data_IF_011961932211
#
_entry.id   IF_011961932211
#
_cell.length_a   1.000
_cell.length_b   1.000
_cell.length_c   1.000
_cell.angle_alpha   90.00
_cell.angle_beta   90.00
_cell.angle_gamma   90.00
#
_symmetry.space_group_name_H-M   'P 1'
#
loop_
_entity.id
_entity.type
_entity.pdbx_description
1 polymer ?
#
# COMPACT_ATOMS: atom_id res chain seq x y z
N UNK A 1 9.03 -5.99 23.60
CA UNK A 1 10.05 -6.21 22.65
C UNK A 1 10.97 -6.71 22.65
N UNK A 2 11.77 -7.17 21.99
CA UNK A 2 13.33 -6.64 21.74
C UNK A 2 13.58 -5.62 21.28
N UNK A 3 14.83 -4.85 21.79
CA UNK A 3 14.87 -3.30 21.45
C UNK A 3 15.85 -3.34 20.00
N UNK A 4 14.74 -3.39 18.96
CA UNK A 4 15.75 -3.32 17.45
C UNK A 4 16.03 -2.07 17.01
N UNK A 5 16.81 -2.11 15.89
CA UNK A 5 17.58 -0.66 15.54
C UNK A 5 16.23 -0.30 14.69
N UNK A 6 15.64 -0.94 13.57
CA UNK A 6 15.03 -0.75 12.65
C UNK A 6 13.38 -1.23 12.68
N UNK A 7 12.43 -0.42 12.17
CA UNK A 7 11.09 -0.50 12.10
C UNK A 7 11.16 -0.47 11.22
N UNK A 8 10.11 -1.44 10.91
CA UNK A 8 10.04 -1.80 8.82
C UNK A 8 8.33 -1.94 9.22
N UNK A 9 7.64 -1.05 8.91
CA UNK A 9 5.65 -1.08 8.98
C UNK A 9 5.06 -0.86 7.34
N UNK A 10 3.83 -2.11 7.64
CA UNK A 10 2.75 -2.11 6.64
C UNK A 10 1.87 -0.52 7.07
N UNK A 11 1.33 0.15 5.75
CA UNK A 11 0.54 1.26 5.55
C UNK A 11 -0.87 1.15 6.04
N UNK A 12 -1.72 0.59 5.55
CA UNK A 12 -3.02 0.43 5.67
C UNK A 12 -3.49 -0.94 6.28
N UNK A 13 -4.47 -0.54 7.67
CA UNK A 13 -4.99 -1.27 8.10
C UNK A 13 -3.66 -1.67 9.30
N UNK A 14 -2.66 -0.74 9.47
CA UNK A 14 -1.55 -0.54 10.51
C UNK A 14 -1.34 0.42 11.00
N UNK A 15 -1.34 1.50 9.69
CA UNK A 15 -0.97 2.94 10.45
C UNK A 15 -1.91 4.11 9.91
N UNK A 16 -3.20 3.32 8.95
CA UNK A 16 -3.61 4.37 8.16
C UNK A 16 -5.26 3.63 7.80
N UNK A 17 -5.77 4.00 8.76
CA UNK A 17 -7.33 3.22 8.35
C UNK A 17 -7.89 4.15 7.24
N UNK A 18 -8.55 3.49 5.94
CA UNK A 18 -8.92 3.56 4.60
C UNK A 18 -10.11 3.09 4.12
N UNK A 19 -11.22 3.74 4.10
CA UNK A 19 -12.37 3.18 3.45
C UNK A 19 -12.66 3.43 1.86
N UNK A 20 -12.63 2.84 0.70
CA UNK A 20 -13.07 2.99 -0.75
C UNK A 20 -13.65 1.99 -1.14
N UNK A 21 -15.17 2.81 -1.88
CA UNK A 21 -15.66 1.64 -2.74
C UNK A 21 -15.81 2.01 -4.10
N UNK A 22 -14.61 1.13 -5.05
CA UNK A 22 -14.40 1.05 -6.68
C UNK A 22 -15.71 0.60 -7.50
N UNK A 23 -16.71 0.22 -6.64
CA UNK A 23 -18.38 -0.36 -7.64
C UNK A 23 -18.80 0.37 -7.33
N UNK A 24 -18.77 1.83 -6.80
CA UNK A 24 -20.30 2.70 -6.90
C UNK A 24 -20.54 3.24 -8.68
N UNK A 25 -21.50 2.98 -8.81
CA UNK A 25 -21.96 3.85 -10.45
C UNK A 25 -21.55 5.30 -10.34
N UNK A 26 -21.97 5.90 -9.43
CA UNK A 26 -21.66 7.29 -9.50
C UNK A 26 -19.72 7.76 -9.70
N UNK A 27 -19.20 7.08 -9.42
CA UNK A 27 -17.97 6.78 -9.63
C UNK A 27 -17.91 6.99 -11.04
N UNK A 28 -18.01 5.83 -11.60
CA UNK A 28 -17.45 5.85 -12.98
C UNK A 28 -18.06 6.81 -14.04
N UNK A 29 -19.30 6.99 -13.67
CA UNK A 29 -19.90 7.73 -14.29
C UNK A 29 -18.84 9.80 -13.90
N UNK A 30 -18.40 9.86 -13.33
CA UNK A 30 -18.03 10.87 -13.08
C UNK A 30 -16.85 11.06 -13.35
N UNK A 31 -15.89 9.52 -13.58
CA UNK A 31 -15.13 9.36 -14.14
C UNK A 31 -14.63 9.32 -16.03
N UNK A 32 -16.17 8.98 -16.13
CA UNK A 32 -16.36 9.15 -17.64
C UNK A 32 -16.51 10.81 -18.02
N UNK A 33 -16.51 12.06 -17.51
CA UNK A 33 -16.81 12.87 -17.88
C UNK A 33 -15.22 13.27 -18.10
N UNK A 34 -14.80 12.93 -17.16
CA UNK A 34 -13.04 12.91 -16.84
C UNK A 34 -12.34 13.08 -18.03
N UNK A 35 -12.37 11.51 -18.29
CA UNK A 35 -11.91 11.19 -19.32
C UNK A 35 -12.44 11.99 -21.24
N UNK A 36 -13.77 12.21 -21.25
CA UNK A 36 -14.34 12.82 -21.77
C UNK A 36 -14.13 14.32 -22.03
N UNK A 37 -13.66 15.13 -21.23
CA UNK A 37 -13.48 16.34 -21.33
C UNK A 37 -12.24 16.31 -22.11
N UNK A 38 -11.44 15.18 -21.87
CA UNK A 38 -10.18 15.28 -22.96
C UNK A 38 -10.64 14.65 -24.45
N UNK A 39 -11.50 14.08 -24.79
CA UNK A 39 -11.84 13.53 -26.14
C UNK A 39 -12.20 11.91 -26.19
N UNK A 40 -11.87 11.45 -24.60
CA UNK A 40 -11.96 10.06 -24.63
C UNK A 40 -13.22 9.44 -24.36
N UNK A 41 -14.25 9.81 -25.20
CA UNK A 41 -15.48 9.09 -25.01
C UNK A 41 -15.93 8.06 -24.20
N UNK A 42 -16.95 7.65 -23.43
CA UNK A 42 -17.52 6.05 -22.81
C UNK A 42 -18.33 6.46 -21.95
N UNK A 43 -19.36 5.64 -22.26
CA UNK A 43 -20.72 5.08 -21.46
C UNK A 43 -20.03 4.59 -20.02
N UNK A 44 -20.37 5.04 -18.66
CA UNK A 44 -20.27 4.83 -18.01
C UNK A 44 -19.76 3.16 -17.17
N UNK A 45 -20.38 2.07 -18.10
CA UNK A 45 -20.41 1.02 -17.69
C UNK A 45 -18.88 0.35 -18.56
N UNK A 46 -19.20 0.73 -19.76
CA UNK A 46 -17.99 0.39 -21.11
C UNK A 46 -16.54 0.84 -20.32
N UNK A 47 -16.48 2.08 -19.46
CA UNK A 47 -15.24 2.38 -19.09
C UNK A 47 -14.51 1.45 -17.91
N UNK A 48 -15.62 1.45 -16.91
CA UNK A 48 -15.22 0.16 -16.08
C UNK A 48 -14.67 -1.21 -16.21
N UNK A 49 -15.78 -1.87 -17.31
CA UNK A 49 -15.20 -2.91 -17.79
C UNK A 49 -14.27 -2.81 -18.47
N UNK A 50 -13.71 -2.20 -19.41
CA UNK A 50 -12.15 -1.26 -19.59
C UNK A 50 -11.21 -1.26 -19.00
N UNK A 51 -11.56 -0.82 -17.73
CA UNK A 51 -10.64 -0.91 -16.38
C UNK A 51 -10.11 -2.11 -15.83
N UNK A 52 -11.17 -2.92 -16.07
CA UNK A 52 -11.44 -4.03 -15.28
C UNK A 52 -10.59 -4.88 -16.02
N UNK A 53 -10.75 -5.10 -17.51
CA UNK A 53 -10.03 -5.99 -18.14
C UNK A 53 -8.44 -5.22 -19.06
N UNK A 54 -8.30 -4.40 -18.59
CA UNK A 54 -6.84 -3.55 -18.85
C UNK A 54 -5.89 -4.33 -17.29
N UNK A 55 -6.87 -4.38 -16.59
CA UNK A 55 -6.36 -4.81 -15.15
C UNK A 55 -5.88 -6.45 -15.22
N UNK A 56 -6.99 -6.92 -15.54
CA UNK A 56 -6.06 -8.21 -16.22
C UNK A 56 -5.51 -8.74 -16.77
N UNK A 57 -5.85 -8.17 -18.24
CA UNK A 57 -4.97 -8.31 -18.94
C UNK A 57 -3.13 -7.77 -18.38
N UNK A 58 -2.96 -6.55 -17.75
CA UNK A 58 -2.03 -6.30 -16.97
C UNK A 58 -0.59 -7.28 -15.95
N UNK A 59 -1.83 -7.94 -15.00
CA UNK A 59 -1.82 -8.61 -13.92
C UNK A 59 -1.27 -9.87 -14.64
N UNK A 60 -1.76 -10.16 -15.81
CA UNK A 60 -1.66 -11.54 -16.49
C UNK A 60 -0.19 -11.62 -17.63
N UNK A 61 0.51 -10.38 -17.74
CA UNK A 61 1.31 -10.58 -18.48
C UNK A 61 2.65 -11.13 -17.73
N UNK A 62 2.32 -10.78 -16.04
CA UNK A 62 3.55 -11.16 -15.11
C UNK A 62 2.78 -12.39 -14.74
N UNK A 63 2.56 -13.22 -15.61
CA UNK A 63 2.21 -14.60 -14.81
C UNK A 63 2.49 -15.65 -14.30
N UNK A 64 4.22 -15.22 -14.51
CA UNK A 64 5.47 -16.37 -14.26
C UNK A 64 5.98 -15.54 -13.16
N UNK A 65 5.62 -14.57 -12.69
CA UNK A 65 5.64 -13.98 -11.40
C UNK A 65 4.43 -14.96 -9.89
N UNK A 66 5.06 -15.37 -8.95
CA UNK A 66 4.36 -15.73 -7.89
C UNK A 66 3.24 -14.58 -7.61
N UNK A 67 3.89 -13.45 -7.49
CA UNK A 67 2.85 -12.21 -6.23
C UNK A 67 3.03 -11.16 -7.77
N UNK A 68 2.65 -11.28 -8.83
CA UNK A 68 2.88 -10.04 -9.71
C UNK A 68 2.13 -8.80 -9.35
N UNK A 69 2.91 -7.61 -9.27
CA UNK A 69 2.52 -6.24 -9.15
C UNK A 69 2.25 -5.67 -10.39
N UNK A 70 1.38 -4.57 -10.65
CA UNK A 70 1.40 -4.13 -11.88
C UNK A 70 0.93 -2.03 -11.61
N UNK A 71 1.68 -1.17 -12.38
CA UNK A 71 1.15 0.19 -12.22
C UNK A 71 0.47 0.68 -12.60
N UNK A 72 -0.84 1.40 -11.78
CA UNK A 72 -2.02 1.35 -12.17
C UNK A 72 -2.01 2.62 -13.19
N UNK A 73 -1.04 3.51 -13.09
CA UNK A 73 -1.16 4.77 -14.07
C UNK A 73 -0.95 4.23 -15.98
N UNK A 74 -0.53 2.88 -15.82
CA UNK A 74 -0.35 2.73 -17.31
C UNK A 74 -1.87 2.14 -17.64
N UNK A 75 -2.32 1.59 -16.67
CA UNK A 75 -4.11 1.17 -16.95
C UNK A 75 -4.93 2.43 -17.47
N UNK A 76 -4.62 3.49 -16.23
CA UNK A 76 -5.35 4.81 -16.89
C UNK A 76 -4.73 5.61 -18.01
N UNK A 77 -3.91 5.61 -18.39
CA UNK A 77 -3.12 6.09 -19.81
C UNK A 77 -3.59 4.93 -21.03
N UNK A 78 -3.57 4.24 -20.86
CA UNK A 78 -4.67 2.69 -21.94
C UNK A 78 -5.66 3.05 -21.86
N UNK A 79 -6.41 3.21 -21.33
CA UNK A 79 -7.93 3.98 -21.02
C UNK A 79 -7.96 4.91 -22.36
N UNK A 80 -7.31 6.04 -22.16
CA UNK A 80 -7.28 7.05 -22.97
C UNK A 80 -6.97 6.84 -24.49
N UNK A 81 -5.60 5.73 -25.03
CA UNK A 81 -5.41 5.29 -26.01
C UNK A 81 -6.54 4.36 -26.73
N UNK A 82 -7.06 3.79 -25.61
CA UNK A 82 -8.31 2.56 -26.31
C UNK A 82 -9.38 3.75 -27.36
N UNK A 83 -9.17 5.01 -27.10
CA UNK A 83 -10.16 5.59 -27.54
C UNK A 83 -9.58 6.97 -28.82
N UNK A 84 -8.28 6.48 -28.83
CA UNK A 84 -7.77 7.00 -30.02
C UNK A 84 -6.80 8.45 -29.38
N UNK A 85 -7.26 8.72 -28.28
CA UNK A 85 -6.58 10.02 -27.44
C UNK A 85 -5.64 9.52 -26.72
N UNK A 86 -3.99 10.54 -27.25
CA UNK A 86 -2.85 10.23 -26.89
C UNK A 86 -2.63 10.87 -25.58
N UNK A 87 -2.28 10.53 -24.02
CA UNK A 87 -2.44 11.15 -23.01
C UNK A 87 -0.68 10.85 -22.57
N UNK A 88 -0.47 11.72 -22.22
CA UNK A 88 1.01 11.97 -21.29
C UNK A 88 0.78 11.03 -20.00
N UNK A 89 1.83 10.50 -19.40
CA UNK A 89 1.85 9.77 -17.48
C UNK A 89 1.30 10.74 -16.99
N UNK A 90 1.53 12.00 -17.03
CA UNK A 90 1.38 12.96 -15.84
C UNK A 90 -0.35 12.95 -15.80
N UNK A 91 -1.10 12.78 -17.35
CA UNK A 91 -2.74 13.23 -17.22
C UNK A 91 -3.42 12.19 -17.17
N UNK A 92 -1.78 10.26 -16.84
CA UNK A 92 -3.00 9.08 -16.67
C UNK A 92 -2.34 9.49 -14.91
N UNK A 93 -1.81 9.84 -14.69
CA UNK A 93 -1.34 10.18 -12.83
C UNK A 93 -2.77 10.80 -12.08
N UNK A 94 -3.30 11.78 -12.26
CA UNK A 94 -4.03 12.53 -12.86
C UNK A 94 -5.61 11.85 -12.69
N UNK A 95 -5.91 11.02 -13.83
CA UNK A 95 -7.24 10.50 -14.24
C UNK A 95 -6.96 9.10 -12.51
N UNK A 96 -6.08 8.28 -12.52
CA UNK A 96 -5.74 7.53 -11.25
C UNK A 96 -6.60 8.12 -9.79
N UNK A 97 -5.57 9.42 -10.08
CA UNK A 97 -5.45 10.15 -8.39
C UNK A 97 -7.77 10.48 -8.58
N UNK A 98 -8.02 11.10 -9.98
CA UNK A 98 -9.50 11.29 -9.48
C UNK A 98 -9.87 9.66 -9.20
N UNK A 99 -10.07 8.99 -10.05
CA UNK A 99 -10.38 7.57 -9.48
C UNK A 99 -10.20 7.05 -8.09
N UNK A 100 -9.21 7.73 -7.38
CA UNK A 100 -9.01 7.26 -5.97
C UNK A 100 -9.58 8.25 -5.25
N UNK A 101 -9.92 9.48 -5.39
CA UNK A 101 -10.54 10.69 -4.73
C UNK A 101 -12.06 10.27 -4.45
N UNK A 102 -12.70 10.04 -5.86
CA UNK A 102 -14.21 9.10 -6.01
C UNK A 102 -14.41 7.74 -5.09
N UNK A 103 -13.70 6.89 -5.11
CA UNK A 103 -13.56 6.19 -4.60
C UNK A 103 -13.24 5.90 -2.92
N UNK A 104 -12.87 7.41 -2.80
CA UNK A 104 -12.12 7.19 -1.17
C UNK A 104 -13.77 7.48 -0.33
N UNK A 105 -13.95 6.79 0.29
CA UNK A 105 -15.02 7.40 1.62
C UNK A 105 -14.26 8.53 2.82
N UNK A 106 -13.35 8.18 3.28
CA UNK A 106 -12.31 8.81 4.14
C UNK A 106 -10.67 7.82 4.39
N UNK A 107 -10.08 8.30 4.52
CA UNK A 107 -8.56 7.96 4.69
C UNK A 107 -8.10 8.95 6.17
N UNK A 108 -7.82 8.19 6.95
CA UNK A 108 -7.01 8.75 8.52
C UNK A 108 -5.94 8.11 9.05
N UNK A 109 -5.58 8.68 9.85
CA UNK A 109 -4.56 7.99 11.02
C UNK A 109 -5.23 6.69 12.18
N UNK A 110 -5.05 5.97 12.77
CA UNK A 110 -4.97 5.26 13.57
C UNK A 110 -4.77 6.12 15.00
N UNK A 111 -5.33 6.49 15.39
CA UNK A 111 -5.30 6.99 17.22
C UNK A 111 -3.39 6.47 17.85
N UNK A 112 -2.89 7.61 17.67
CA UNK A 112 -1.77 7.58 18.46
C UNK A 112 -0.24 7.27 17.29
N UNK A 113 -0.64 7.01 16.34
CA UNK A 113 0.44 6.82 15.16
C UNK A 113 1.45 7.59 14.96
N UNK A 114 1.39 9.42 15.03
CA UNK A 114 2.29 10.17 15.23
C UNK A 114 3.06 10.05 16.56
N UNK A 115 2.52 9.83 17.83
CA UNK A 115 3.28 10.09 19.08
C UNK A 115 4.10 8.68 18.77
N UNK A 116 3.49 7.49 18.48
CA UNK A 116 4.30 6.36 18.31
C UNK A 116 5.79 6.35 17.36
N UNK A 117 5.67 7.48 16.05
CA UNK A 117 6.92 7.41 15.54
C UNK A 117 7.49 8.44 16.10
N UNK A 118 7.66 9.38 16.42
CA UNK A 118 7.77 10.07 17.15
C UNK A 118 8.36 9.55 18.37
N UNK A 119 8.26 8.87 19.29
CA UNK A 119 8.86 7.85 20.09
C UNK A 119 9.82 7.05 19.71
N UNK A 120 9.88 6.55 18.20
CA UNK A 120 10.67 6.17 17.10
C UNK A 120 12.20 6.47 17.06
N UNK A 121 11.46 7.73 16.71
CA UNK A 121 12.54 8.17 16.77
C UNK A 121 13.54 9.21 17.82
N UNK A 122 13.06 9.39 18.48
CA UNK A 122 13.32 9.70 20.20
C UNK A 122 14.38 9.07 20.50
N UNK A 123 14.00 7.33 20.16
CA UNK A 123 14.68 6.26 21.19
C UNK A 123 16.01 6.22 19.83
N UNK A 124 15.96 7.33 19.00
CA UNK A 124 17.21 6.81 17.90
C UNK A 124 16.75 5.45 16.97
N UNK A 125 15.59 5.30 16.67
CA UNK A 125 15.30 4.42 15.83
C UNK A 125 15.25 4.39 14.70
N UNK A 126 15.49 3.37 13.43
CA UNK A 126 15.02 3.91 11.83
C UNK A 126 13.86 3.44 11.27
N UNK A 127 12.95 3.54 10.98
CA UNK A 127 11.94 3.64 10.26
C UNK A 127 11.38 3.77 9.14
N UNK A 128 10.92 2.66 8.39
CA UNK A 128 10.83 2.29 7.12
C UNK A 128 9.34 1.94 6.44
N UNK A 129 8.81 2.49 5.75
CA UNK A 129 7.56 1.63 4.89
C UNK A 129 7.80 0.92 4.03
N UNK A 130 7.00 -0.45 3.95
CA UNK A 130 6.82 -1.29 3.19
C UNK A 130 5.59 -1.85 3.20
N UNK A 131 5.08 -1.11 1.82
CA UNK A 131 3.66 -1.38 1.43
C UNK A 131 3.49 -2.07 0.17
N UNK A 132 2.12 -2.99 0.08
CA UNK A 132 1.58 -3.47 -0.60
C UNK A 132 0.61 -2.10 -1.09
N UNK A 133 0.61 -1.55 -2.28
CA UNK A 133 -0.04 -0.10 -2.64
C UNK A 133 0.06 0.69 -3.90
N UNK A 134 -0.12 1.36 -4.41
CA UNK A 134 -0.10 1.94 -6.01
C UNK A 134 0.54 3.56 -5.31
N UNK A 135 1.51 3.98 -5.82
CA UNK A 135 2.36 4.87 -5.80
C UNK A 135 1.26 6.10 -5.81
N UNK A 136 0.93 6.32 -7.22
CA UNK A 136 -0.08 7.04 -7.63
C UNK A 136 -1.07 7.78 -6.51
N UNK A 137 -1.36 6.63 -5.77
CA UNK A 137 -2.35 6.74 -4.30
C UNK A 137 -2.01 7.41 -3.17
N UNK A 138 -1.00 6.04 -3.04
CA UNK A 138 -0.15 6.13 -1.94
C UNK A 138 0.69 7.54 -1.21
N UNK A 139 1.55 7.93 -2.40
CA UNK A 139 2.25 9.15 -2.28
C UNK A 139 1.64 10.37 -1.54
N UNK A 140 0.34 10.69 -2.51
CA UNK A 140 -0.59 11.76 -2.24
C UNK A 140 -1.25 11.53 -0.51
N UNK A 141 -1.61 10.62 -0.43
CA UNK A 141 -2.23 10.07 1.31
C UNK A 141 -1.20 9.98 2.52
N UNK A 142 0.08 9.87 2.02
CA UNK A 142 0.97 10.17 2.65
C UNK A 142 1.45 11.53 3.15
N UNK A 143 1.29 12.20 2.07
CA UNK A 143 1.80 13.73 2.36
C UNK A 143 0.16 14.86 2.76
N UNK A 144 -0.75 14.22 2.82
CA UNK A 144 -2.13 14.74 3.32
C UNK A 144 -2.03 14.27 4.83
N UNK A 145 -1.79 13.23 5.00
CA UNK A 145 -1.52 12.05 6.49
C UNK A 145 -0.10 13.08 6.92
N UNK A 146 0.43 13.83 6.66
CA UNK A 146 1.75 14.31 7.02
C UNK A 146 2.59 13.29 7.87
N UNK A 147 3.06 11.86 6.76
CA UNK A 147 3.39 10.98 7.47
C UNK A 147 4.83 10.88 6.81
N UNK A 148 4.87 11.77 5.52
CA UNK A 148 6.64 11.50 4.77
C UNK A 148 7.81 11.70 5.83
N UNK A 149 7.85 12.65 6.57
CA UNK A 149 8.71 12.86 7.74
C UNK A 149 9.26 12.14 8.53
N UNK A 150 7.93 11.24 8.59
CA UNK A 150 8.77 10.39 9.90
C UNK A 150 9.27 8.55 9.27
N UNK A 151 9.69 8.40 7.84
CA UNK A 151 10.30 7.62 7.19
C UNK A 151 11.97 7.75 6.53
N UNK A 152 12.51 6.95 6.81
CA UNK A 152 13.95 7.12 6.88
C UNK A 152 13.57 6.52 5.16
N UNK A 153 12.68 5.51 4.77
CA UNK A 153 12.56 5.53 3.34
C UNK A 153 11.26 4.89 3.11
N UNK A 154 10.92 5.03 2.49
CA UNK A 154 9.38 4.50 1.83
C UNK A 154 9.49 3.54 0.11
N UNK A 155 8.76 2.05 0.46
CA UNK A 155 8.80 0.95 -0.51
C UNK A 155 7.26 1.03 -0.80
N UNK A 156 6.92 0.91 -1.72
CA UNK A 156 5.39 1.08 -2.61
C UNK A 156 5.51 -0.30 -3.48
N UNK A 157 4.81 -1.18 -3.44
CA UNK A 157 4.72 -2.34 -4.13
C UNK A 157 4.99 -1.84 -5.86
N UNK A 158 4.07 -0.92 -6.20
CA UNK A 158 3.70 -0.30 -7.58
C UNK A 158 5.19 -0.15 -8.10
N UNK A 159 5.80 0.53 -7.62
CA UNK A 159 7.10 1.50 -8.30
C UNK A 159 8.28 0.65 -7.94
N UNK A 160 8.06 -0.88 -7.41
CA UNK A 160 8.85 -1.32 -6.78
C UNK A 160 8.85 -2.75 -7.70
N UNK A 161 7.85 -3.15 -8.67
CA UNK A 161 7.44 -4.05 -9.47
C UNK A 161 7.32 -5.54 -8.51
N UNK A 162 7.37 -5.50 -7.49
CA UNK A 162 7.21 -6.91 -6.61
C UNK A 162 6.13 -6.15 -5.41
N UNK A 163 5.93 -7.33 -4.92
CA UNK A 163 4.78 -6.99 -3.31
C UNK A 163 5.02 -8.25 -2.35
N UNK A 164 4.76 -8.19 -0.65
CA UNK A 164 4.82 -8.87 0.03
C UNK A 164 3.67 -10.24 -0.42
N UNK A 165 4.03 -11.29 -0.16
CA UNK A 165 4.69 -12.00 0.76
C UNK A 165 6.55 -11.78 -0.22
N UNK A 166 6.39 -11.82 -1.08
CA UNK A 166 7.65 -11.92 -2.23
C UNK A 166 8.83 -11.21 -1.25
N UNK A 167 9.70 -12.37 -0.89
CA UNK A 167 11.22 -11.71 -0.40
C UNK A 167 11.83 -10.65 -1.11
N UNK A 168 11.82 -10.86 -2.33
CA UNK A 168 12.87 -10.07 -2.86
C UNK A 168 12.17 -8.31 -2.78
N UNK A 169 10.53 -8.10 -2.13
CA UNK A 169 10.34 -6.82 -1.78
C UNK A 169 11.16 -6.38 -0.40
N UNK A 170 11.05 -7.31 0.55
CA UNK A 170 12.06 -6.92 1.55
C UNK A 170 13.32 -6.87 1.76
N UNK A 171 13.77 -7.85 0.84
CA UNK A 171 15.41 -7.36 0.13
C UNK A 171 15.94 -6.51 -0.49
N UNK A 172 15.27 -5.46 -1.21
CA UNK A 172 15.29 -4.49 -1.45
C UNK A 172 15.56 -3.30 -0.36
N UNK A 173 14.59 -3.15 0.29
CA UNK A 173 14.68 -2.15 1.53
C UNK A 173 16.08 -2.75 2.12
N UNK A 174 16.29 -4.00 2.82
CA UNK A 174 17.55 -4.61 3.28
C UNK A 174 18.93 -4.19 2.76
N UNK A 175 18.77 -4.54 1.65
CA UNK A 175 20.18 -4.07 0.21
C UNK A 175 20.28 -2.69 0.26
N UNK A 176 19.43 -2.07 0.36
CA UNK A 176 19.78 -0.48 -0.03
C UNK A 176 19.80 0.08 1.24
N UNK A 177 19.17 0.07 2.65
CA UNK A 177 19.86 0.26 3.82
C UNK A 177 20.88 -0.52 4.49
N UNK A 178 21.43 -1.76 4.06
CA UNK A 178 22.56 -2.44 4.58
C UNK A 178 22.12 -2.74 5.94
N UNK A 179 20.59 -3.20 5.68
CA UNK A 179 20.34 -3.59 7.08
C UNK A 179 20.52 -5.20 7.15
N UNK A 180 20.69 -5.12 8.72
CA UNK A 180 20.65 -6.70 9.34
C UNK A 180 19.47 -7.21 9.78
N UNK A 181 18.95 -8.66 9.20
CA UNK A 181 17.30 -9.41 9.51
C UNK A 181 17.40 -8.64 11.02
N UNK A 182 18.59 -9.38 12.22
CA UNK A 182 18.62 -9.63 13.56
C UNK A 182 18.01 -8.07 14.01
N UNK A 183 18.37 -7.19 13.45
CA UNK A 183 18.20 -5.71 13.95
C UNK A 183 17.14 -5.03 13.39
N UNK A 184 15.84 -6.07 12.65
CA UNK A 184 15.01 -5.48 12.22
C UNK A 184 13.48 -5.99 12.77
N UNK A 185 12.73 -5.53 12.56
CA UNK A 185 11.05 -6.18 13.31
C UNK A 185 10.13 -5.73 11.71
N UNK A 186 9.60 -6.49 11.22
CA UNK A 186 8.28 -6.04 10.13
C UNK A 186 6.83 -6.24 11.18
N UNK A 187 6.19 -4.66 10.90
CA UNK A 187 4.54 -4.61 12.01
C UNK A 187 3.68 -4.31 10.83
N UNK A 188 2.87 -5.22 10.95
CA UNK A 188 1.78 -5.10 10.23
C UNK A 188 0.65 -5.45 10.64
N UNK A 189 -0.76 -5.82 9.51
CA UNK A 189 -1.86 -5.86 9.58
C UNK A 189 -2.18 -7.32 8.88
N UNK A 190 -1.65 -8.21 8.08
CA UNK A 190 -2.15 -9.10 7.07
C UNK A 190 -0.71 -10.01 7.73
N UNK A 191 -1.72 -11.35 8.20
CA UNK A 191 -1.02 -12.23 7.93
C UNK A 191 -0.65 -13.08 7.00
N UNK A 192 -1.10 -13.47 5.76
CA UNK A 192 -0.60 -13.87 4.87
C UNK A 192 0.54 -12.72 4.07
N UNK A 193 0.80 -12.00 4.16
CA UNK A 193 1.77 -10.59 3.47
C UNK A 193 3.32 -10.45 4.08
N UNK A 194 2.24 -9.49 5.65
CA UNK A 194 3.18 -8.74 6.22
C UNK A 194 4.19 -9.93 6.98
N UNK A 195 3.68 -10.49 7.33
CA UNK A 195 4.04 -12.11 8.69
C UNK A 195 5.08 -13.04 7.71
N UNK A 196 3.64 -13.50 6.61
CA UNK A 196 4.58 -14.63 6.13
C UNK A 196 6.05 -14.22 5.12
N UNK A 197 6.24 -13.26 4.47
CA UNK A 197 7.47 -12.73 4.08
C UNK A 197 8.20 -12.57 5.14
N UNK A 198 7.91 -12.24 6.42
CA UNK A 198 9.09 -11.26 7.54
C UNK A 198 9.49 -12.93 7.78
N UNK A 199 8.59 -13.10 8.09
CA UNK A 199 9.13 -14.99 8.36
C UNK A 199 10.02 -16.05 7.68
N UNK A 200 9.64 -16.07 6.06
CA UNK A 200 10.54 -16.59 5.36
C UNK A 200 11.54 -16.33 5.32
N UNK A 201 11.76 -15.07 5.73
CA UNK A 201 13.50 -14.38 5.87
C UNK A 201 14.11 -14.83 7.24
N UNK A 202 13.29 -15.01 8.04
CA UNK A 202 13.30 -15.22 9.26
C UNK A 202 14.09 -13.53 10.15
N UNK A 203 12.97 -13.31 9.37
CA UNK A 203 12.80 -11.54 10.32
C UNK A 203 12.18 -11.80 11.57
N UNK A 204 12.04 -11.07 12.56
CA UNK A 204 11.23 -10.93 13.68
C UNK A 204 9.84 -10.19 13.31
N UNK A 205 8.45 -10.55 13.86
CA UNK A 205 7.63 -9.46 13.04
C UNK A 205 6.71 -9.59 14.29
N UNK A 206 5.71 -8.52 13.98
CA UNK A 206 4.96 -8.14 14.92
C UNK A 206 3.69 -7.80 14.39
N UNK A 207 2.73 -8.75 14.51
CA UNK A 207 1.05 -8.40 14.17
C UNK A 207 0.38 -7.93 14.88
N UNK A 208 -0.70 -6.71 14.03
CA UNK A 208 -1.74 -6.35 15.05
C UNK A 208 -3.05 -6.37 14.02
N UNK A 209 -3.98 -6.79 15.23
CA UNK A 209 -4.94 -7.06 14.61
C UNK A 209 -6.15 -5.57 14.61
N UNK A 210 -6.30 -5.04 13.05
CA UNK A 210 -7.24 -4.49 12.76
C UNK A 210 -8.25 -4.39 11.93
N UNK A 211 -8.98 -3.77 11.60
CA UNK A 211 -10.24 -3.70 10.81
C UNK A 211 -10.22 -3.76 9.53
N UNK A 212 -9.07 -3.62 8.88
CA UNK A 212 -8.33 -4.19 7.72
C UNK A 212 -8.27 -4.80 7.28
N UNK A 213 -7.98 -5.87 8.71
CA UNK A 213 -7.40 -7.37 8.56
C UNK A 213 -7.48 -8.70 7.91
N UNK A 214 -6.80 -9.26 7.32
CA UNK A 214 -8.00 -10.17 6.20
C UNK A 214 -8.33 -11.58 7.31
N UNK A 215 -9.32 -12.10 7.71
CA UNK A 215 -10.00 -13.00 8.25
C UNK A 215 -8.70 -13.99 8.76
N UNK A 216 -8.29 -14.21 10.04
CA UNK A 216 -7.04 -15.32 10.72
C UNK A 216 -7.96 -16.59 10.67
N UNK A 217 -7.32 -17.86 9.90
CA UNK A 217 -7.68 -19.27 10.44
C UNK A 217 -6.32 -19.46 11.38
N UNK A 218 -6.87 -18.78 12.71
CA UNK A 218 -5.89 -19.27 14.19
C UNK A 218 -5.13 -18.11 14.36
N UNK A 219 -3.94 -18.70 14.92
CA UNK A 219 -3.31 -17.61 15.38
C UNK A 219 -2.25 -17.12 14.77
N UNK A 220 -1.78 -16.17 14.40
CA UNK A 220 -0.85 -15.33 13.38
C UNK A 220 0.45 -16.17 14.18
N UNK A 221 1.35 -16.25 12.85
CA UNK A 221 2.91 -17.08 12.88
C UNK A 221 4.08 -15.73 12.94
N UNK A 222 3.63 -14.63 13.33
CA UNK A 222 4.28 -13.38 14.07
C UNK A 222 5.46 -14.00 15.31
N UNK A 223 6.30 -13.30 15.37
CA UNK A 223 7.10 -13.53 16.98
C UNK A 223 6.58 -12.72 17.97
N UNK A 224 5.12 -11.43 17.71
CA UNK A 224 4.47 -11.11 18.48
C UNK A 224 3.31 -10.48 18.11
N UNK A 225 2.32 -10.83 19.17
CA UNK A 225 0.95 -10.70 18.44
C UNK A 225 0.05 -9.17 19.20
N UNK A 226 -0.49 -8.30 18.58
CA UNK A 226 -1.77 -7.47 19.58
C UNK A 226 -3.25 -8.45 18.73
N UNK A 227 -3.98 -8.18 20.05
CA UNK A 227 -5.18 -8.82 19.30
C UNK A 227 -5.99 -7.59 18.62
N UNK A 228 -5.82 -6.48 18.80
CA UNK A 228 -6.06 -5.13 18.59
C UNK A 228 -5.72 -3.98 18.25
N UNK A 229 -6.18 -2.91 17.36
CA UNK A 229 -5.21 -1.77 16.54
C UNK A 229 -4.87 -1.29 18.47
N UNK A 230 -4.13 -0.83 19.12
CA UNK A 230 -3.93 0.11 20.53
C UNK A 230 -2.33 0.88 20.48
N UNK A 231 -2.19 1.64 19.42
CA UNK A 231 -0.60 2.36 19.38
C UNK A 231 -0.06 2.58 21.28
N UNK A 232 -1.20 2.96 21.92
CA UNK A 232 -0.77 3.49 23.38
C UNK A 232 0.21 1.67 23.61
N UNK A 233 -0.57 0.68 23.60
CA UNK A 233 -0.04 -0.42 23.75
C UNK A 233 1.52 -1.17 23.52
N UNK A 234 1.46 -0.54 21.94
CA UNK A 234 2.44 -0.74 21.02
C UNK A 234 3.86 0.25 21.91
N UNK A 235 4.04 1.37 21.89
CA UNK A 235 4.93 2.30 22.71
C UNK A 235 5.26 1.76 24.01
N UNK A 236 4.19 1.12 24.55
CA UNK A 236 4.73 0.68 26.27
C UNK A 236 5.40 -0.91 25.59
N UNK A 237 5.44 -1.96 24.66
CA UNK A 237 6.45 -2.64 23.89
C UNK A 237 7.62 -2.22 23.25
N UNK A 238 7.74 -0.81 22.82
CA UNK A 238 8.66 -0.16 22.19
C UNK A 238 9.67 -0.50 23.25
#
# INVERSE_FOLDING_TARGET
MKDYKNYIFDLYGTLVEIHTEEGEDELWKKLSFFYGFYGAVYEPEELQESYLALVASEKNSYAHEAYPEIELEYVFQKLFEKKGVQADMELAVHAGQFFRILSMEYVKLYDGVKEMLELLHKKGKKVYLLSNAQEIFTTYELRYLGLIPYFDDIFISSSCQCKKPDIKFYKMLLEKHQLKIEDCVMIGNDNTTDIAGAKELGMDSLYIHSNLSPELTGEPDSTYYMEEMDMKKLMEML
#
